data_IF_771875993345
#
_entry.id   IF_771875993345
#
_cell.length_a   1.000
_cell.length_b   1.000
_cell.length_c   1.000
_cell.angle_alpha   90.00
_cell.angle_beta   90.00
_cell.angle_gamma   90.00
#
_symmetry.space_group_name_H-M   'P 1'
#
loop_
_entity.id
_entity.type
_entity.pdbx_description
1 polymer ?
#
# COMPACT_ATOMS: atom_id res chain seq x y z
N UNK A 1 -12.83 29.40 -20.86
CA UNK A 1 -13.52 27.80 -21.63
C UNK A 1 -13.11 26.62 -20.98
N UNK A 2 -13.80 26.04 -20.09
CA UNK A 2 -12.64 25.00 -19.94
C UNK A 2 -13.08 23.77 -20.81
N UNK A 3 -12.08 23.20 -21.88
CA UNK A 3 -12.34 22.57 -22.67
C UNK A 3 -11.99 20.96 -22.19
N UNK A 4 -12.96 20.49 -22.25
CA UNK A 4 -12.98 18.83 -22.61
C UNK A 4 -13.89 17.56 -22.17
N UNK A 5 -14.64 17.94 -22.94
CA UNK A 5 -15.44 15.98 -23.08
C UNK A 5 -15.14 14.87 -22.46
N UNK A 6 -15.96 14.72 -21.47
CA UNK A 6 -16.79 13.85 -21.00
C UNK A 6 -15.60 12.62 -20.46
N UNK A 7 -14.55 12.66 -20.03
CA UNK A 7 -13.60 11.39 -19.68
C UNK A 7 -13.28 11.95 -18.35
N UNK A 8 -13.30 10.96 -17.14
CA UNK A 8 -12.78 10.98 -15.80
C UNK A 8 -11.53 10.49 -15.53
N UNK A 9 -11.12 11.60 -15.04
CA UNK A 9 -9.66 11.58 -14.67
C UNK A 9 -9.36 10.83 -13.39
N UNK A 10 -8.96 9.63 -13.05
CA UNK A 10 -8.65 8.88 -12.12
C UNK A 10 -6.72 9.07 -11.97
N UNK A 11 -6.52 9.14 -10.73
CA UNK A 11 -5.01 9.50 -10.50
C UNK A 11 -4.99 9.78 -9.03
N UNK A 12 -4.09 8.87 -8.74
CA UNK A 12 -3.32 8.54 -7.54
C UNK A 12 -3.17 10.25 -6.77
N UNK A 13 -3.38 10.10 -5.41
CA UNK A 13 -3.30 11.53 -4.69
C UNK A 13 -2.04 10.80 -3.88
N UNK A 14 -1.67 9.70 -3.32
CA UNK A 14 -1.04 9.21 -2.78
C UNK A 14 -0.38 8.05 -3.07
N UNK A 15 0.64 7.45 -3.20
CA UNK A 15 1.29 5.92 -3.48
C UNK A 15 2.15 5.28 -2.80
N UNK A 16 2.19 4.18 -2.30
CA UNK A 16 3.05 3.80 -1.54
C UNK A 16 4.07 3.89 -1.78
N UNK A 17 5.12 3.84 -0.87
CA UNK A 17 6.69 3.55 -0.90
C UNK A 17 7.29 2.44 -0.33
N UNK A 18 8.72 2.39 -0.69
CA UNK A 18 9.32 1.79 -0.04
C UNK A 18 9.30 1.58 1.36
N UNK A 19 9.08 0.10 1.71
CA UNK A 19 9.12 0.42 3.71
C UNK A 19 10.10 -1.24 4.25
N UNK A 20 10.38 -0.26 5.27
CA UNK A 20 11.28 -1.82 5.98
C UNK A 20 10.73 -2.04 7.22
N UNK A 21 10.43 -3.00 7.46
CA UNK A 21 9.99 -3.15 8.91
C UNK A 21 10.77 -4.32 9.98
N UNK A 22 10.36 -4.37 11.10
CA UNK A 22 10.93 -5.69 11.62
C UNK A 22 10.12 -6.93 11.76
N UNK A 23 10.13 -8.46 12.58
CA UNK A 23 9.49 -8.97 12.99
C UNK A 23 8.98 -9.04 13.36
N UNK A 24 7.44 -8.91 13.68
CA UNK A 24 6.55 -8.18 14.66
C UNK A 24 6.08 -7.13 14.91
N UNK A 25 6.33 -6.45 13.82
CA UNK A 25 6.27 -5.06 13.73
C UNK A 25 4.91 -4.57 12.93
N UNK A 26 4.30 -3.69 12.68
CA UNK A 26 3.49 -2.92 11.90
C UNK A 26 3.96 -2.49 10.53
N UNK A 27 3.66 -2.91 9.65
CA UNK A 27 4.44 -2.48 8.31
C UNK A 27 2.34 -1.25 8.06
N UNK A 28 2.82 -0.40 7.28
CA UNK A 28 1.94 0.76 6.86
C UNK A 28 2.31 1.21 5.35
N UNK A 29 1.20 0.87 4.35
CA UNK A 29 1.73 1.23 3.30
C UNK A 29 0.28 2.31 2.59
N UNK A 30 0.42 3.74 2.46
CA UNK A 30 -0.51 4.55 1.94
C UNK A 30 -0.58 4.81 1.05
N UNK A 31 -2.06 4.68 1.02
CA UNK A 31 -2.52 4.73 -0.78
C UNK A 31 -3.89 5.26 -0.85
N UNK A 32 -3.88 6.41 -1.45
CA UNK A 32 -4.94 7.25 -2.06
C UNK A 32 -4.95 7.37 -3.32
N UNK A 33 -6.37 7.69 -4.04
CA UNK A 33 -6.45 8.38 -5.12
C UNK A 33 -8.13 9.25 -5.23
N UNK A 34 -7.90 9.52 -6.26
CA UNK A 34 -9.69 10.54 -6.47
C UNK A 34 -9.99 10.80 -8.13
N UNK A 35 -10.85 10.92 -8.20
CA UNK A 35 -11.52 11.00 -9.54
C UNK A 35 -11.94 12.93 -9.63
N UNK A 36 -11.66 13.03 -11.09
CA UNK A 36 -12.03 14.66 -11.24
C UNK A 36 -13.36 14.91 -11.28
N UNK A 37 -14.41 13.99 -11.53
CA UNK A 37 -15.53 14.10 -11.69
C UNK A 37 -16.65 13.83 -10.32
N UNK A 38 -16.95 14.77 -9.43
CA UNK A 38 -17.76 14.39 -8.40
C UNK A 38 -18.55 14.16 -8.04
N UNK A 39 -19.66 13.27 -9.73
CA UNK A 39 -20.82 12.28 -9.48
C UNK A 39 -20.02 11.26 -9.49
N UNK A 40 -18.53 10.40 -10.02
CA UNK A 40 -18.58 8.98 -9.80
C UNK A 40 -17.63 8.64 -8.66
N UNK A 41 -17.67 9.58 -7.58
CA UNK A 41 -17.70 9.42 -6.04
C UNK A 41 -16.25 8.45 -5.75
N UNK A 42 -15.94 8.23 -4.74
CA UNK A 42 -14.52 7.59 -4.33
C UNK A 42 -14.01 6.78 -4.88
N UNK A 43 -13.01 6.43 -5.62
CA UNK A 43 -12.56 5.47 -6.35
C UNK A 43 -12.17 4.00 -5.23
N UNK A 44 -12.71 2.63 -5.38
CA UNK A 44 -12.40 1.94 -4.20
C UNK A 44 -11.21 1.58 -4.38
N UNK A 45 -10.32 1.29 -3.85
CA UNK A 45 -8.68 1.06 -3.16
C UNK A 45 -8.66 -0.21 -2.81
N UNK A 46 -7.80 -1.09 -3.86
CA UNK A 46 -7.66 -2.97 -3.70
C UNK A 46 -6.09 -2.96 -3.50
N UNK A 47 -5.49 -3.59 -3.14
CA UNK A 47 -4.25 -4.25 -3.03
C UNK A 47 -3.47 -5.31 -3.47
N UNK A 48 -2.65 -5.44 -4.02
CA UNK A 48 -2.34 -6.76 -5.06
C UNK A 48 -0.13 -6.45 -4.05
N UNK A 49 -0.18 -8.36 -4.00
CA UNK A 49 1.13 -8.40 -3.55
C UNK A 49 1.57 -9.53 -4.50
N UNK A 50 3.07 -9.28 -5.57
CA UNK A 50 3.84 -9.62 -5.90
C UNK A 50 2.64 -10.92 -7.10
N UNK A 51 1.69 -9.61 -7.19
CA UNK A 51 1.32 -9.94 -8.72
C UNK A 51 -0.23 -10.39 -8.08
N UNK A 52 -0.86 -10.68 -6.89
CA UNK A 52 -1.62 -11.75 -6.47
C UNK A 52 -2.61 -10.56 -5.66
N UNK A 53 -4.23 -10.94 -6.01
CA UNK A 53 -4.96 -9.45 -5.11
C UNK A 53 -5.06 -10.18 -4.27
N UNK A 54 -4.85 -9.21 -2.89
CA UNK A 54 -4.56 -9.12 -1.67
C UNK A 54 -5.97 -9.11 -1.07
N UNK A 55 -6.72 -10.01 0.13
CA UNK A 55 -7.82 -10.15 0.51
C UNK A 55 -7.48 -9.67 1.79
N UNK A 56 -8.10 -8.90 2.46
CA UNK A 56 -7.45 -8.25 3.78
C UNK A 56 -8.92 -9.16 4.93
N UNK A 57 -9.80 -9.92 4.35
CA UNK A 57 -10.98 -10.67 4.79
C UNK A 57 -10.44 -11.82 5.20
N UNK A 58 -9.55 -12.83 4.26
CA UNK A 58 -8.86 -13.78 5.04
C UNK A 58 -7.69 -13.82 5.56
N UNK A 59 -6.82 -12.57 6.15
CA UNK A 59 -5.84 -12.57 6.46
C UNK A 59 -6.00 -11.44 7.67
N UNK A 60 -6.64 -11.69 9.08
CA UNK A 60 -6.89 -10.82 10.28
C UNK A 60 -5.63 -9.93 10.62
N UNK A 61 -4.46 -10.00 10.21
CA UNK A 61 -2.89 -9.20 10.35
C UNK A 61 -3.06 -7.84 9.39
N UNK A 62 -3.80 -8.45 8.29
CA UNK A 62 -4.16 -7.15 7.08
C UNK A 62 -5.42 -6.52 7.25
N UNK A 63 -5.41 -4.97 7.22
CA UNK A 63 -6.69 -4.70 7.53
C UNK A 63 -6.67 -3.22 6.15
N UNK A 64 -7.39 -3.06 5.62
CA UNK A 64 -7.18 -2.05 4.84
C UNK A 64 -8.31 -1.13 5.64
N UNK A 65 -7.23 0.22 5.73
CA UNK A 65 -8.13 1.57 6.52
C UNK A 65 -9.14 2.20 5.40
N UNK A 66 -10.22 3.18 5.98
CA UNK A 66 -10.90 3.48 4.89
C UNK A 66 -10.51 4.81 4.02
N UNK A 67 -9.29 5.24 4.05
CA UNK A 67 -8.69 6.12 3.79
C UNK A 67 -7.50 5.00 2.19
N UNK A 68 -7.68 3.93 2.29
CA UNK A 68 -6.94 2.98 1.34
C UNK A 68 -5.59 2.66 2.46
N UNK A 69 -5.15 3.27 3.07
CA UNK A 69 -3.98 2.39 3.60
C UNK A 69 -4.27 1.09 4.17
N UNK A 70 -2.93 0.10 3.59
CA UNK A 70 -3.24 -0.92 4.00
C UNK A 70 -1.80 -1.22 5.45
N UNK A 71 -2.55 -1.94 6.49
CA UNK A 71 -1.77 -2.00 7.63
C UNK A 71 -1.35 -3.34 7.55
N UNK A 72 -0.57 -4.11 7.85
CA UNK A 72 0.03 -5.53 7.89
C UNK A 72 0.54 -5.31 9.63
N UNK A 73 -0.26 -6.09 10.18
CA UNK A 73 -0.10 -5.98 11.78
C UNK A 73 1.40 -7.82 11.87
N UNK A 74 1.83 -7.82 13.11
CA UNK A 74 2.39 -8.74 13.29
C UNK A 74 3.52 -9.46 12.72
N UNK A 75 4.16 -8.60 11.55
CA UNK A 75 5.15 -8.68 10.29
C UNK A 75 5.54 -10.34 10.42
N UNK A 76 5.59 -10.78 9.24
CA UNK A 76 6.00 -13.03 9.49
C UNK A 76 7.77 -12.83 8.97
N UNK A 77 8.41 -12.82 9.44
CA UNK A 77 9.67 -13.24 9.27
C UNK A 77 10.78 -14.16 9.52
N UNK A 78 11.39 -15.07 8.25
CA UNK A 78 11.82 -16.39 9.32
C UNK A 78 12.47 -16.92 7.76
N UNK A 79 13.59 -17.51 8.21
CA UNK A 79 14.20 -17.61 7.46
C UNK A 79 13.87 -18.73 5.92
N UNK A 80 12.67 -19.39 6.14
CA UNK A 80 11.74 -20.44 4.92
C UNK A 80 10.73 -19.51 4.54
N UNK A 81 10.06 -18.61 5.36
CA UNK A 81 8.47 -18.24 5.01
C UNK A 81 8.46 -16.29 5.86
N UNK A 82 8.13 -15.69 4.55
CA UNK A 82 8.23 -14.77 4.50
C UNK A 82 7.18 -13.86 3.93
N UNK A 83 5.70 -14.40 4.59
CA UNK A 83 4.43 -14.25 3.26
C UNK A 83 4.29 -12.59 3.22
N UNK A 84 4.99 -11.69 4.00
CA UNK A 84 4.58 -10.05 4.30
C UNK A 84 5.89 -9.05 3.38
N UNK A 85 7.07 -10.25 3.06
CA UNK A 85 8.04 -9.70 2.16
C UNK A 85 7.33 -9.12 0.70
N UNK A 86 7.89 -8.84 0.17
CA UNK A 86 7.63 -8.85 -1.97
C UNK A 86 7.61 -7.01 -2.12
N UNK A 87 6.71 -7.14 -3.29
CA UNK A 87 5.88 -5.85 -3.94
C UNK A 87 4.89 -5.99 -3.78
N UNK A 88 4.29 -4.38 -3.63
CA UNK A 88 3.07 -3.69 -2.80
C UNK A 88 2.88 -3.19 -4.44
N UNK A 89 1.25 -3.61 -5.09
CA UNK A 89 1.10 -2.36 -5.37
C UNK A 89 -0.40 -1.97 -5.37
N UNK A 90 -1.10 -0.81 -5.11
CA UNK A 90 -2.49 -0.39 -4.98
C UNK A 90 -2.75 -0.34 -6.10
N UNK A 91 -4.49 -0.75 -6.02
CA UNK A 91 -5.18 -0.54 -7.60
C UNK A 91 -6.17 0.40 -7.11
N UNK A 92 -6.71 1.42 -7.48
CA UNK A 92 -7.62 2.34 -7.56
C UNK A 92 -8.85 2.08 -8.98
N UNK A 93 -9.93 1.70 -8.05
CA UNK A 93 -11.03 1.19 -9.23
C UNK A 93 -12.42 2.41 -9.06
N UNK A 94 -12.74 2.79 -9.97
CA UNK A 94 -13.73 3.63 -10.60
C UNK A 94 -15.25 2.79 -10.86
N UNK A 95 -15.86 2.42 -10.47
CA UNK A 95 -17.09 2.09 -10.95
C UNK A 95 -17.35 2.55 -12.43
N UNK A 96 -17.84 1.44 -13.37
CA UNK A 96 -17.84 2.22 -14.64
C UNK A 96 -17.22 3.11 -15.50
N UNK A 97 -15.72 3.20 -15.29
CA UNK A 97 -14.85 3.97 -15.70
C UNK A 97 -13.38 3.09 -15.84
N UNK A 98 -13.07 1.85 -15.04
CA UNK A 98 -12.19 1.69 -14.62
C UNK A 98 -11.21 1.55 -14.16
N UNK A 99 -10.03 1.29 -14.06
CA UNK A 99 -8.78 1.22 -12.71
C UNK A 99 -7.30 1.51 -13.07
N UNK A 100 -7.00 2.22 -12.22
CA UNK A 100 -5.47 2.36 -12.50
C UNK A 100 -4.38 1.96 -11.62
N UNK A 101 -3.45 2.01 -11.27
CA UNK A 101 -2.74 0.73 -10.93
C UNK A 101 -1.11 1.55 -10.03
N UNK A 102 -1.05 1.46 -9.12
CA UNK A 102 0.11 2.68 -8.39
C UNK A 102 1.51 1.76 -8.73
N UNK A 103 2.49 2.88 -8.62
CA UNK A 103 4.10 2.34 -8.44
C UNK A 103 4.25 1.29 -7.94
N UNK A 104 5.15 0.48 -7.48
CA UNK A 104 5.55 -0.36 -6.78
C UNK A 104 6.41 0.19 -5.95
N UNK A 105 5.54 -0.92 -4.66
CA UNK A 105 6.55 -0.29 -2.89
C UNK A 105 6.88 -1.78 -2.64
N UNK A 106 8.53 -1.52 -2.22
CA UNK A 106 9.31 -3.49 -1.98
C UNK A 106 9.15 -3.00 -0.36
N UNK A 107 8.36 -4.21 -0.40
CA UNK A 107 8.57 -4.37 1.66
C UNK A 107 9.89 -5.31 1.94
N UNK A 108 10.77 -4.85 2.63
CA UNK A 108 11.91 -5.96 3.43
C UNK A 108 11.58 -5.80 4.90
N UNK A 109 11.76 -6.93 5.74
CA UNK A 109 11.85 -6.90 6.64
C UNK A 109 13.37 -7.30 7.14
N UNK A 110 13.97 -6.42 8.33
CA UNK A 110 15.08 -6.09 8.53
C UNK A 110 15.39 -7.30 9.54
N UNK A 111 16.06 -8.41 9.09
CA UNK A 111 17.04 -9.35 10.00
C UNK A 111 17.30 -9.01 10.99
N UNK A 112 17.15 -9.24 12.36
CA UNK A 112 17.99 -8.03 13.42
C UNK A 112 19.30 -8.58 14.18
N UNK A 113 19.80 -7.64 13.26
CA UNK A 113 21.53 -6.67 13.57
C UNK A 113 21.01 -5.68 14.37
N UNK A 114 20.60 -5.49 14.97
CA UNK A 114 21.44 -4.33 15.83
C UNK A 114 20.42 -2.40 15.20
N UNK A 115 19.26 -2.87 15.42
CA UNK A 115 19.34 -0.77 16.03
C UNK A 115 19.99 -0.15 17.21
N UNK A 116 21.22 -0.73 17.18
CA UNK A 116 22.20 0.37 18.23
C UNK A 116 22.58 0.99 17.80
N UNK A 117 22.80 0.96 16.44
CA UNK A 117 24.75 2.23 16.03
C UNK A 117 23.98 3.29 15.52
N UNK A 118 22.81 3.87 15.65
CA UNK A 118 21.90 5.30 15.61
C UNK A 118 21.66 6.08 16.99
N UNK A 119 22.57 5.82 18.26
CA UNK A 119 22.06 6.51 19.00
C UNK A 119 23.28 6.84 20.75
N UNK A 120 24.47 6.51 19.84
CA UNK A 120 25.85 7.08 20.15
C UNK A 120 27.30 7.70 19.53
N UNK A 121 26.17 9.04 18.80
CA UNK A 121 27.46 9.94 18.15
C UNK A 121 26.44 10.94 18.65
N UNK A 122 26.13 11.52 19.89
CA UNK A 122 25.99 13.11 20.61
C UNK A 122 26.77 13.32 21.53
N UNK A 123 28.47 13.19 21.74
CA UNK A 123 28.47 13.62 22.82
C UNK A 123 29.85 14.36 22.50
#
# INVERSE_FOLDING_TARGET
MPSSLGFVELAFTREPQDAVTVRGGTLQLDCQAQADWAAAGPPAITWRKDGVLLSTVVDERRRQLANGTLLVQNVVHSRHHRPDEGEYQCLATLDGHGSIVSRTARVTVAGGSTVKDQARDTR
#
